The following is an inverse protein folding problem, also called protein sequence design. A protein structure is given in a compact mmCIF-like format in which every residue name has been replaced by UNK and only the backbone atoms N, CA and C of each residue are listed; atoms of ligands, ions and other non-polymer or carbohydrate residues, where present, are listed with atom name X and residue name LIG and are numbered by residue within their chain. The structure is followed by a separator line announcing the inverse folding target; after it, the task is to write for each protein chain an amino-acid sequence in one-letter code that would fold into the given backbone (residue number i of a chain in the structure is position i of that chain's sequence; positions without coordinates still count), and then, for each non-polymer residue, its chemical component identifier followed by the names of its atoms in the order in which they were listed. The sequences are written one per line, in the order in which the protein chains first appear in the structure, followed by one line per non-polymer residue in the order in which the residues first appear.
data_IF_693847412173
#
_entry.id   IF_693847412173
#
_cell.length_a   1.000
_cell.length_b   1.000
_cell.length_c   1.000
_cell.angle_alpha   90.00
_cell.angle_beta   90.00
_cell.angle_gamma   90.00
#
_symmetry.space_group_name_H-M   'P 1'
#
loop_
_entity.id
_entity.type
_entity.pdbx_description
1 polymer ?
2 non-polymer ?
3 non-polymer ?
4 non-polymer ?
5 non-polymer ?
6 non-polymer ?
7 non-polymer ?
8 water ?
#
# COMPACT_ATOMS: atom_id res chain seq x y z
N UNK A 1 5.61 7.77 -12.91
CA UNK A 1 5.04 6.68 -12.04
C UNK A 1 3.55 6.87 -11.80
N UNK A 2 3.01 6.10 -10.88
CA UNK A 2 1.56 6.12 -10.59
C UNK A 2 1.11 7.54 -10.17
N UNK A 3 1.90 8.24 -9.35
CA UNK A 3 1.45 9.60 -8.92
C UNK A 3 1.42 10.55 -10.09
N UNK A 4 2.41 10.49 -10.97
CA UNK A 4 2.38 11.29 -12.21
C UNK A 4 1.17 10.91 -13.07
N UNK A 5 0.84 9.63 -13.19
CA UNK A 5 -0.31 9.25 -14.01
C UNK A 5 -1.61 9.86 -13.48
N UNK A 6 -1.77 9.92 -12.16
CA UNK A 6 -2.95 10.62 -11.59
C UNK A 6 -2.95 12.07 -12.07
N UNK A 7 -1.82 12.75 -12.05
CA UNK A 7 -1.73 14.14 -12.55
C UNK A 7 -2.02 14.22 -14.05
N UNK A 8 -1.53 13.29 -14.86
CA UNK A 8 -1.81 13.27 -16.30
C UNK A 8 -3.34 13.13 -16.49
N UNK A 9 -3.95 12.15 -15.83
CA UNK A 9 -5.40 11.91 -15.99
C UNK A 9 -6.16 13.14 -15.51
N UNK A 10 -5.84 13.65 -14.33
CA UNK A 10 -6.59 14.81 -13.77
C UNK A 10 -6.44 16.02 -14.70
N UNK A 11 -5.30 16.21 -15.35
CA UNK A 11 -5.08 17.41 -16.19
C UNK A 11 -6.14 17.48 -17.26
N UNK A 12 -6.52 16.32 -17.80
CA UNK A 12 -7.54 16.29 -18.88
C UNK A 12 -8.57 15.24 -18.52
N UNK A 13 -9.18 15.41 -17.35
CA UNK A 13 -10.04 14.40 -16.67
C UNK A 13 -11.22 14.03 -17.57
N UNK A 14 -11.82 14.99 -18.29
CA UNK A 14 -13.03 14.69 -19.11
C UNK A 14 -12.60 13.79 -20.29
N UNK A 15 -11.54 14.11 -20.97
CA UNK A 15 -11.13 13.34 -22.15
C UNK A 15 -10.68 11.92 -21.75
N UNK A 16 -9.80 11.80 -20.76
CA UNK A 16 -9.35 10.46 -20.32
C UNK A 16 -10.54 9.66 -19.81
N UNK A 17 -11.42 10.27 -19.02
CA UNK A 17 -12.58 9.55 -18.43
C UNK A 17 -13.44 8.98 -19.57
N UNK A 18 -13.76 9.85 -20.56
CA UNK A 18 -14.64 9.45 -21.69
C UNK A 18 -13.90 8.37 -22.46
N UNK A 19 -12.62 8.56 -22.74
CA UNK A 19 -11.88 7.65 -23.65
C UNK A 19 -11.67 6.29 -22.99
N UNK A 20 -11.32 6.27 -21.71
CA UNK A 20 -11.12 4.98 -21.01
C UNK A 20 -12.47 4.29 -20.86
N UNK A 21 -13.52 5.02 -20.48
CA UNK A 21 -14.85 4.41 -20.24
C UNK A 21 -15.32 3.78 -21.56
N UNK A 22 -15.11 4.47 -22.68
CA UNK A 22 -15.52 3.92 -24.01
C UNK A 22 -14.68 2.69 -24.29
N UNK A 23 -13.40 2.71 -23.97
CA UNK A 23 -12.54 1.55 -24.28
C UNK A 23 -13.06 0.35 -23.50
N UNK A 24 -13.49 0.59 -22.28
CA UNK A 24 -14.11 -0.45 -21.43
C UNK A 24 -15.36 -1.01 -22.12
N UNK A 25 -16.31 -0.13 -22.46
CA UNK A 25 -17.58 -0.62 -23.05
C UNK A 25 -17.27 -1.31 -24.36
N UNK A 26 -16.34 -0.80 -25.15
CA UNK A 26 -16.16 -1.39 -26.50
C UNK A 26 -15.44 -2.75 -26.34
N UNK A 27 -14.56 -2.93 -25.37
CA UNK A 27 -13.83 -4.21 -25.17
C UNK A 27 -14.79 -5.24 -24.56
N UNK A 28 -15.71 -4.78 -23.72
CA UNK A 28 -16.68 -5.64 -22.98
C UNK A 28 -18.09 -5.16 -23.16
N UNK A 29 -18.68 -5.39 -24.36
CA UNK A 29 -19.91 -4.72 -24.73
C UNK A 29 -21.13 -5.14 -23.90
N UNK A 30 -21.09 -6.33 -23.31
CA UNK A 30 -22.14 -6.76 -22.36
C UNK A 30 -22.21 -5.81 -21.17
N UNK A 31 -21.12 -5.12 -20.80
CA UNK A 31 -21.12 -4.23 -19.63
C UNK A 31 -22.04 -3.03 -19.88
N UNK A 32 -22.29 -2.67 -21.14
CA UNK A 32 -23.12 -1.50 -21.45
C UNK A 32 -24.55 -1.68 -20.93
N UNK A 33 -24.96 -2.91 -20.69
CA UNK A 33 -26.33 -3.23 -20.22
C UNK A 33 -26.58 -2.53 -18.87
N UNK A 34 -25.54 -2.26 -18.09
CA UNK A 34 -25.70 -1.61 -16.76
C UNK A 34 -25.97 -0.11 -16.92
N UNK A 35 -25.72 0.44 -18.10
CA UNK A 35 -25.88 1.89 -18.42
C UNK A 35 -27.00 2.05 -19.46
N UNK A 36 -28.26 2.02 -19.03
CA UNK A 36 -29.41 1.84 -19.95
C UNK A 36 -29.59 3.09 -20.83
N UNK A 37 -28.92 4.20 -20.49
CA UNK A 37 -28.98 5.50 -21.23
C UNK A 37 -27.94 5.54 -22.36
N UNK A 38 -26.94 4.64 -22.34
CA UNK A 38 -25.78 4.64 -23.26
C UNK A 38 -25.93 3.54 -24.33
N UNK A 39 -26.87 2.66 -24.15
CA UNK A 39 -27.26 1.63 -25.16
C UNK A 39 -27.61 2.30 -26.50
N UNK A 40 -27.10 1.76 -27.59
CA UNK A 40 -27.44 2.22 -28.95
C UNK A 40 -26.92 3.61 -29.27
N UNK A 41 -25.78 4.00 -28.69
CA UNK A 41 -25.16 5.33 -28.88
C UNK A 41 -23.70 5.20 -29.30
N UNK A 42 -23.29 5.90 -30.34
CA UNK A 42 -21.91 5.81 -30.84
C UNK A 42 -21.00 6.61 -29.88
N UNK A 43 -19.70 6.45 -30.05
CA UNK A 43 -18.71 7.18 -29.24
C UNK A 43 -19.00 8.68 -29.37
N UNK A 44 -19.17 9.16 -30.59
CA UNK A 44 -19.35 10.61 -30.83
C UNK A 44 -20.71 11.06 -30.30
N UNK A 45 -21.76 10.23 -30.38
CA UNK A 45 -23.12 10.50 -29.83
C UNK A 45 -23.00 10.67 -28.29
N UNK A 46 -22.25 9.77 -27.62
CA UNK A 46 -22.04 9.86 -26.15
C UNK A 46 -21.23 11.11 -25.78
N UNK A 47 -20.20 11.48 -26.55
CA UNK A 47 -19.40 12.71 -26.27
C UNK A 47 -20.34 13.93 -26.29
N UNK A 48 -21.45 13.88 -27.03
CA UNK A 48 -22.44 14.98 -27.17
C UNK A 48 -23.56 14.86 -26.13
N UNK A 49 -23.47 13.87 -25.25
CA UNK A 49 -24.52 13.63 -24.25
C UNK A 49 -24.02 14.18 -22.91
N UNK A 50 -24.56 15.29 -22.47
CA UNK A 50 -24.09 15.97 -21.24
C UNK A 50 -24.01 15.00 -20.05
N UNK A 51 -25.00 14.14 -19.86
CA UNK A 51 -24.95 13.26 -18.67
C UNK A 51 -23.78 12.27 -18.82
N UNK A 52 -23.44 11.85 -20.04
CA UNK A 52 -22.31 10.90 -20.20
C UNK A 52 -21.03 11.58 -19.71
N UNK A 53 -20.77 12.78 -20.16
CA UNK A 53 -19.60 13.54 -19.69
C UNK A 53 -19.64 13.72 -18.18
N UNK A 54 -20.77 14.12 -17.60
CA UNK A 54 -20.91 14.29 -16.12
C UNK A 54 -20.71 12.95 -15.37
N UNK A 55 -21.28 11.85 -15.85
CA UNK A 55 -21.10 10.52 -15.21
C UNK A 55 -19.62 10.16 -15.22
N UNK A 56 -19.00 10.17 -16.38
CA UNK A 56 -17.62 9.68 -16.59
C UNK A 56 -16.69 10.55 -15.77
N UNK A 57 -16.92 11.86 -15.76
CA UNK A 57 -16.09 12.79 -14.96
C UNK A 57 -16.21 12.40 -13.50
N UNK A 58 -17.42 12.21 -12.98
CA UNK A 58 -17.62 11.96 -11.54
C UNK A 58 -16.98 10.60 -11.19
N UNK A 59 -17.08 9.62 -12.08
CA UNK A 59 -16.48 8.27 -11.85
C UNK A 59 -14.96 8.43 -11.74
N UNK A 60 -14.35 9.10 -12.71
CA UNK A 60 -12.85 9.17 -12.79
C UNK A 60 -12.35 10.13 -11.71
N UNK A 61 -13.10 11.15 -11.35
CA UNK A 61 -12.66 11.97 -10.19
C UNK A 61 -12.58 11.10 -8.96
N UNK A 62 -13.61 10.31 -8.66
CA UNK A 62 -13.57 9.45 -7.47
C UNK A 62 -12.42 8.46 -7.65
N UNK A 63 -12.29 7.82 -8.81
CA UNK A 63 -11.18 6.84 -9.00
C UNK A 63 -9.84 7.52 -8.69
N UNK A 64 -9.61 8.75 -9.13
CA UNK A 64 -8.31 9.43 -8.93
C UNK A 64 -8.17 9.79 -7.45
N UNK A 65 -9.25 10.12 -6.76
CA UNK A 65 -9.15 10.39 -5.29
C UNK A 65 -8.76 9.11 -4.57
N UNK A 66 -9.37 7.99 -4.91
CA UNK A 66 -9.03 6.65 -4.32
C UNK A 66 -7.57 6.32 -4.65
N UNK A 67 -7.13 6.57 -5.88
CA UNK A 67 -5.75 6.29 -6.29
C UNK A 67 -4.78 7.18 -5.51
N UNK A 68 -5.12 8.44 -5.31
CA UNK A 68 -4.23 9.41 -4.63
C UNK A 68 -4.16 9.10 -3.13
N UNK A 69 -5.23 8.53 -2.56
CA UNK A 69 -5.24 8.18 -1.12
C UNK A 69 -4.57 6.83 -0.87
N UNK A 70 -4.34 6.04 -1.91
CA UNK A 70 -3.64 4.76 -1.78
C UNK A 70 -2.21 5.03 -1.35
N UNK A 71 -1.59 4.01 -0.75
CA UNK A 71 -0.14 3.98 -0.50
C UNK A 71 0.42 2.78 -1.25
N UNK A 72 1.43 2.98 -2.09
CA UNK A 72 2.02 1.88 -2.89
C UNK A 72 0.87 1.07 -3.53
N UNK A 73 -0.13 1.78 -4.09
CA UNK A 73 -1.23 1.19 -4.89
C UNK A 73 -2.14 0.31 -4.05
N UNK A 74 -2.11 0.48 -2.74
CA UNK A 74 -3.06 -0.22 -1.82
C UNK A 74 -4.13 0.79 -1.44
N UNK A 75 -5.39 0.61 -1.88
CA UNK A 75 -6.43 1.58 -1.58
C UNK A 75 -6.87 1.45 -0.12
N UNK A 76 -7.40 2.51 0.42
CA UNK A 76 -8.09 2.47 1.74
C UNK A 76 -9.29 1.54 1.71
N UNK A 77 -9.47 0.73 2.75
CA UNK A 77 -10.65 -0.14 2.94
C UNK A 77 -11.91 0.72 2.92
N UNK A 78 -11.84 1.91 3.49
CA UNK A 78 -13.01 2.84 3.54
C UNK A 78 -13.41 3.27 2.11
N UNK A 79 -12.44 3.45 1.21
CA UNK A 79 -12.77 3.81 -0.19
C UNK A 79 -13.40 2.62 -0.88
N UNK A 80 -12.89 1.40 -0.65
CA UNK A 80 -13.50 0.19 -1.22
C UNK A 80 -14.95 0.11 -0.71
N UNK A 81 -15.16 0.37 0.58
CA UNK A 81 -16.51 0.24 1.19
C UNK A 81 -17.47 1.22 0.49
N UNK A 82 -17.05 2.46 0.29
CA UNK A 82 -17.84 3.47 -0.48
C UNK A 82 -18.30 2.88 -1.82
N UNK A 83 -17.41 2.24 -2.59
CA UNK A 83 -17.76 1.70 -3.92
C UNK A 83 -18.72 0.52 -3.79
N UNK A 84 -18.61 -0.27 -2.72
CA UNK A 84 -19.53 -1.44 -2.54
C UNK A 84 -20.91 -0.95 -2.14
N UNK A 85 -20.97 0.04 -1.26
CA UNK A 85 -22.27 0.43 -0.67
C UNK A 85 -23.07 1.36 -1.60
N UNK A 86 -22.45 1.94 -2.62
CA UNK A 86 -23.14 2.88 -3.52
C UNK A 86 -24.37 2.18 -4.10
N UNK A 87 -25.54 2.83 -4.03
CA UNK A 87 -26.81 2.29 -4.58
C UNK A 87 -26.59 1.86 -6.03
N UNK A 88 -25.85 2.66 -6.81
CA UNK A 88 -25.69 2.46 -8.26
C UNK A 88 -24.84 1.22 -8.56
N UNK A 89 -24.19 0.65 -7.54
CA UNK A 89 -23.31 -0.52 -7.71
C UNK A 89 -23.93 -1.78 -7.10
N UNK A 90 -25.19 -1.73 -6.67
CA UNK A 90 -25.75 -2.83 -5.84
C UNK A 90 -25.79 -4.17 -6.60
N UNK A 91 -25.94 -4.18 -7.91
CA UNK A 91 -26.02 -5.51 -8.61
C UNK A 91 -24.63 -6.04 -9.02
N UNK A 92 -23.56 -5.30 -8.77
CA UNK A 92 -22.25 -5.59 -9.41
C UNK A 92 -21.52 -6.67 -8.62
N UNK A 93 -20.56 -7.30 -9.28
CA UNK A 93 -19.62 -8.27 -8.70
C UNK A 93 -18.20 -7.82 -9.04
N UNK A 94 -17.21 -8.46 -8.44
CA UNK A 94 -15.80 -8.00 -8.57
C UNK A 94 -15.35 -8.08 -10.03
N UNK A 95 -15.95 -8.96 -10.83
CA UNK A 95 -15.55 -9.15 -12.25
C UNK A 95 -15.88 -7.91 -13.06
N UNK A 96 -16.85 -7.09 -12.64
CA UNK A 96 -17.19 -5.86 -13.41
C UNK A 96 -15.99 -4.91 -13.28
N UNK A 97 -15.50 -4.80 -12.06
CA UNK A 97 -14.35 -3.92 -11.73
C UNK A 97 -13.06 -4.49 -12.34
N UNK A 98 -12.83 -5.80 -12.31
CA UNK A 98 -11.57 -6.32 -12.93
C UNK A 98 -11.66 -6.04 -14.44
N UNK A 99 -12.84 -6.11 -15.08
CA UNK A 99 -12.93 -5.79 -16.52
C UNK A 99 -12.59 -4.32 -16.75
N UNK A 100 -13.04 -3.39 -15.92
CA UNK A 100 -12.73 -1.94 -16.08
C UNK A 100 -11.21 -1.76 -15.99
N UNK A 101 -10.54 -2.41 -15.03
CA UNK A 101 -9.06 -2.25 -14.90
C UNK A 101 -8.31 -2.96 -16.04
N UNK A 102 -8.78 -4.10 -16.53
CA UNK A 102 -8.14 -4.73 -17.71
C UNK A 102 -8.19 -3.71 -18.85
N UNK A 103 -9.35 -3.12 -19.11
CA UNK A 103 -9.55 -2.16 -20.22
C UNK A 103 -8.68 -0.90 -20.03
N UNK A 104 -8.63 -0.42 -18.80
CA UNK A 104 -7.85 0.78 -18.44
C UNK A 104 -6.36 0.50 -18.68
N UNK A 105 -5.89 -0.65 -18.26
CA UNK A 105 -4.44 -0.97 -18.41
C UNK A 105 -4.14 -1.12 -19.92
N UNK A 106 -5.02 -1.76 -20.69
CA UNK A 106 -4.75 -1.95 -22.13
C UNK A 106 -4.78 -0.58 -22.82
N UNK A 107 -5.66 0.35 -22.40
CA UNK A 107 -5.73 1.70 -22.96
C UNK A 107 -4.40 2.39 -22.72
N UNK A 108 -3.93 2.30 -21.47
CA UNK A 108 -2.63 2.92 -21.10
C UNK A 108 -1.49 2.34 -21.94
N UNK A 109 -1.44 1.02 -22.11
CA UNK A 109 -0.32 0.39 -22.89
C UNK A 109 -0.37 0.86 -24.34
N UNK A 110 -1.56 1.06 -24.91
CA UNK A 110 -1.75 1.43 -26.33
C UNK A 110 -1.51 2.92 -26.54
N UNK A 111 -1.57 3.75 -25.52
CA UNK A 111 -1.53 5.22 -25.69
C UNK A 111 -0.12 5.66 -26.11
N UNK A 112 0.02 6.86 -26.62
CA UNK A 112 1.40 7.36 -26.88
C UNK A 112 2.25 7.43 -25.60
N UNK A 113 1.59 7.36 -24.44
CA UNK A 113 2.01 8.05 -23.19
C UNK A 113 2.63 7.06 -22.23
N UNK A 114 3.48 7.60 -21.35
CA UNK A 114 4.39 6.86 -20.44
C UNK A 114 3.68 6.53 -19.12
N UNK A 115 2.57 5.82 -19.21
CA UNK A 115 1.78 5.44 -18.01
C UNK A 115 2.53 4.33 -17.27
N UNK A 116 2.40 4.28 -15.96
CA UNK A 116 2.95 3.13 -15.20
C UNK A 116 1.89 2.02 -15.18
N UNK A 117 1.71 1.37 -16.32
CA UNK A 117 0.62 0.38 -16.51
C UNK A 117 0.72 -0.74 -15.47
N UNK A 118 1.91 -1.21 -15.11
CA UNK A 118 2.07 -2.31 -14.10
C UNK A 118 1.49 -1.83 -12.76
N UNK A 119 1.64 -0.56 -12.42
CA UNK A 119 1.10 -0.03 -11.15
C UNK A 119 -0.43 0.05 -11.21
N UNK A 120 -1.03 0.42 -12.33
CA UNK A 120 -2.49 0.45 -12.46
C UNK A 120 -3.06 -0.96 -12.36
N UNK A 121 -2.33 -1.95 -12.89
CA UNK A 121 -2.81 -3.34 -12.84
C UNK A 121 -2.75 -3.78 -11.37
N UNK A 122 -1.71 -3.38 -10.64
CA UNK A 122 -1.58 -3.76 -9.20
C UNK A 122 -2.68 -3.08 -8.41
N UNK A 123 -2.89 -1.80 -8.67
CA UNK A 123 -3.94 -1.02 -7.99
C UNK A 123 -5.31 -1.70 -8.21
N UNK A 124 -5.62 -2.04 -9.47
CA UNK A 124 -6.88 -2.76 -9.79
C UNK A 124 -6.99 -4.05 -9.00
N UNK A 125 -5.89 -4.83 -8.95
CA UNK A 125 -5.88 -6.14 -8.22
C UNK A 125 -6.18 -5.89 -6.72
N UNK A 126 -5.47 -4.92 -6.13
CA UNK A 126 -5.65 -4.56 -4.71
C UNK A 126 -7.05 -4.03 -4.49
N UNK A 127 -7.59 -3.24 -5.42
CA UNK A 127 -8.95 -2.72 -5.22
C UNK A 127 -9.97 -3.86 -5.29
N UNK A 128 -9.80 -4.82 -6.22
CA UNK A 128 -10.72 -5.98 -6.32
C UNK A 128 -10.70 -6.75 -4.99
N UNK A 129 -9.51 -6.97 -4.44
CA UNK A 129 -9.33 -7.69 -3.15
C UNK A 129 -10.06 -6.92 -2.03
N UNK A 130 -9.96 -5.60 -2.01
CA UNK A 130 -10.64 -4.73 -1.01
C UNK A 130 -12.17 -4.75 -1.21
N UNK A 131 -12.64 -4.79 -2.46
CA UNK A 131 -14.09 -4.81 -2.76
C UNK A 131 -14.66 -6.13 -2.25
N UNK A 132 -13.93 -7.22 -2.45
CA UNK A 132 -14.36 -8.58 -2.00
C UNK A 132 -14.44 -8.59 -0.47
N UNK A 133 -13.44 -8.01 0.19
CA UNK A 133 -13.36 -7.94 1.68
C UNK A 133 -14.49 -7.09 2.24
N UNK A 134 -14.93 -6.06 1.51
CA UNK A 134 -16.02 -5.16 1.93
C UNK A 134 -17.39 -5.75 1.54
N UNK A 135 -17.43 -6.97 0.98
CA UNK A 135 -18.65 -7.78 0.88
C UNK A 135 -19.17 -7.86 -0.53
N UNK A 136 -18.45 -7.35 -1.53
CA UNK A 136 -18.91 -7.53 -2.93
C UNK A 136 -18.77 -9.01 -3.33
N UNK A 137 -19.82 -9.56 -3.95
CA UNK A 137 -19.81 -10.96 -4.45
C UNK A 137 -19.00 -11.03 -5.75
N UNK B 1 12.20 -11.76 -2.35
CA UNK B 1 11.60 -10.46 -2.10
C UNK B 1 11.26 -10.30 -0.64
N UNK B 2 10.43 -9.32 -0.37
CA UNK B 2 9.98 -8.95 1.00
C UNK B 2 9.31 -10.13 1.68
N UNK B 3 8.34 -10.76 1.00
CA UNK B 3 7.63 -11.94 1.57
C UNK B 3 8.62 -13.04 1.94
N UNK B 4 9.57 -13.37 1.05
CA UNK B 4 10.57 -14.40 1.31
C UNK B 4 11.43 -13.99 2.51
N UNK B 5 11.83 -12.72 2.57
CA UNK B 5 12.67 -12.22 3.68
C UNK B 5 12.03 -12.54 5.04
N UNK B 6 10.70 -12.40 5.13
CA UNK B 6 9.96 -12.71 6.37
C UNK B 6 10.22 -14.18 6.70
N UNK B 7 10.14 -15.07 5.72
CA UNK B 7 10.45 -16.50 5.98
C UNK B 7 11.92 -16.71 6.37
N UNK B 8 12.86 -16.05 5.69
CA UNK B 8 14.30 -16.15 6.04
C UNK B 8 14.45 -15.76 7.49
N UNK B 9 13.91 -14.60 7.90
CA UNK B 9 14.08 -14.14 9.30
C UNK B 9 13.42 -15.17 10.25
N UNK B 10 12.17 -15.56 9.96
CA UNK B 10 11.48 -16.51 10.89
C UNK B 10 12.26 -17.82 11.04
N UNK B 11 13.00 -18.22 10.02
CA UNK B 11 13.79 -19.48 9.99
C UNK B 11 14.94 -19.48 10.98
N UNK B 12 15.39 -18.31 11.44
CA UNK B 12 16.50 -18.23 12.43
C UNK B 12 16.21 -16.97 13.25
N UNK B 13 15.03 -16.87 13.84
CA UNK B 13 14.54 -15.54 14.27
C UNK B 13 15.33 -14.97 15.44
N UNK B 14 15.59 -15.72 16.49
CA UNK B 14 16.33 -15.16 17.66
C UNK B 14 17.69 -14.59 17.19
N UNK B 15 18.39 -15.25 16.27
CA UNK B 15 19.70 -14.83 15.75
C UNK B 15 19.53 -13.52 14.96
N UNK B 16 18.61 -13.50 14.00
CA UNK B 16 18.44 -12.29 13.18
C UNK B 16 17.93 -11.14 14.06
N UNK B 17 17.05 -11.43 15.00
CA UNK B 17 16.45 -10.40 15.86
C UNK B 17 17.60 -9.75 16.66
N UNK B 18 18.46 -10.58 17.25
CA UNK B 18 19.57 -10.05 18.09
C UNK B 18 20.55 -9.28 17.17
N UNK B 19 20.87 -9.83 16.01
CA UNK B 19 21.83 -9.18 15.07
C UNK B 19 21.28 -7.83 14.59
N UNK B 20 20.00 -7.74 14.24
CA UNK B 20 19.44 -6.45 13.74
C UNK B 20 19.28 -5.47 14.89
N UNK B 21 18.78 -5.95 16.04
CA UNK B 21 18.59 -5.06 17.19
C UNK B 21 19.96 -4.49 17.62
N UNK B 22 20.97 -5.32 17.66
CA UNK B 22 22.33 -4.84 18.03
C UNK B 22 22.86 -3.90 16.96
N UNK B 23 22.57 -4.14 15.68
CA UNK B 23 22.95 -3.18 14.63
C UNK B 23 22.30 -1.82 14.93
N UNK B 24 21.03 -1.82 15.34
CA UNK B 24 20.33 -0.57 15.70
C UNK B 24 21.01 0.09 16.90
N UNK B 25 21.26 -0.62 17.97
CA UNK B 25 21.82 0.01 19.20
C UNK B 25 23.25 0.49 18.92
N UNK B 26 24.00 -0.23 18.11
CA UNK B 26 25.40 0.18 17.82
C UNK B 26 25.42 1.40 16.91
N UNK B 27 24.46 1.53 15.99
CA UNK B 27 24.40 2.68 15.07
C UNK B 27 23.93 3.91 15.84
N UNK B 28 23.02 3.69 16.79
CA UNK B 28 22.32 4.77 17.55
C UNK B 28 22.38 4.48 19.05
N UNK B 29 23.56 4.60 19.69
CA UNK B 29 23.74 4.13 21.05
C UNK B 29 22.84 4.89 22.04
N UNK B 30 22.51 6.13 21.62
CA UNK B 30 21.52 7.05 22.24
C UNK B 30 20.23 6.27 22.61
N UNK B 31 19.82 5.32 21.78
CA UNK B 31 18.54 4.57 21.89
C UNK B 31 18.50 3.64 23.10
N UNK B 32 19.64 3.36 23.75
CA UNK B 32 19.66 2.42 24.91
C UNK B 32 18.94 3.04 26.10
N UNK B 33 18.76 4.35 26.13
CA UNK B 33 18.10 5.05 27.25
C UNK B 33 16.69 4.44 27.48
N UNK B 34 16.03 3.94 26.42
CA UNK B 34 14.64 3.42 26.55
C UNK B 34 14.60 2.08 27.28
N UNK B 35 15.75 1.43 27.39
CA UNK B 35 15.86 0.05 27.87
C UNK B 35 16.61 0.10 29.21
N UNK B 36 16.36 -0.89 30.02
CA UNK B 36 16.98 -1.00 31.35
C UNK B 36 18.26 -1.86 31.22
N UNK B 37 19.37 -1.36 31.76
CA UNK B 37 20.58 -2.18 31.96
C UNK B 37 21.18 -2.59 30.61
N UNK B 38 21.04 -1.78 29.54
CA UNK B 38 21.73 -2.07 28.25
C UNK B 38 23.08 -1.31 28.14
N UNK B 39 23.19 -0.12 28.73
CA UNK B 39 24.42 0.70 28.60
C UNK B 39 25.60 -0.05 29.25
N UNK B 40 26.81 0.13 28.70
CA UNK B 40 28.07 -0.35 29.29
C UNK B 40 28.29 -1.83 29.04
N UNK B 41 27.66 -2.38 28.01
CA UNK B 41 27.73 -3.82 27.66
C UNK B 41 28.07 -3.95 26.19
N UNK B 42 28.95 -4.89 25.89
CA UNK B 42 29.23 -5.35 24.52
C UNK B 42 28.08 -6.22 24.01
N UNK B 43 28.07 -6.50 22.71
CA UNK B 43 27.08 -7.39 22.06
C UNK B 43 26.93 -8.70 22.84
N UNK B 44 28.03 -9.41 23.09
CA UNK B 44 27.91 -10.76 23.72
C UNK B 44 27.40 -10.63 25.16
N UNK B 45 27.75 -9.56 25.88
CA UNK B 45 27.20 -9.34 27.24
C UNK B 45 25.69 -9.14 27.15
N UNK B 46 25.22 -8.31 26.22
CA UNK B 46 23.77 -8.08 26.05
C UNK B 46 23.11 -9.42 25.70
N UNK B 47 23.71 -10.22 24.84
CA UNK B 47 23.05 -11.46 24.34
C UNK B 47 22.93 -12.45 25.49
N UNK B 48 23.68 -12.31 26.58
CA UNK B 48 23.59 -13.26 27.72
C UNK B 48 22.77 -12.65 28.86
N UNK B 49 22.20 -11.46 28.71
CA UNK B 49 21.32 -10.90 29.76
C UNK B 49 20.03 -11.71 29.84
N UNK B 50 19.37 -11.78 31.00
CA UNK B 50 18.14 -12.61 31.14
C UNK B 50 17.09 -12.29 30.04
N UNK B 51 16.82 -11.02 29.82
CA UNK B 51 15.61 -10.51 29.12
C UNK B 51 15.94 -10.14 27.68
N UNK B 52 17.22 -9.98 27.34
CA UNK B 52 17.59 -9.43 26.02
C UNK B 52 17.08 -10.33 24.88
N UNK B 53 17.47 -11.59 24.83
CA UNK B 53 17.03 -12.50 23.74
C UNK B 53 15.53 -12.59 23.70
N UNK B 54 14.91 -12.80 24.85
CA UNK B 54 13.44 -13.00 24.88
C UNK B 54 12.71 -11.74 24.36
N UNK B 55 13.12 -10.53 24.79
CA UNK B 55 12.60 -9.20 24.30
C UNK B 55 12.73 -9.13 22.79
N UNK B 56 13.97 -9.28 22.27
CA UNK B 56 14.28 -9.12 20.83
C UNK B 56 13.46 -10.13 20.02
N UNK B 57 13.30 -11.36 20.52
CA UNK B 57 12.44 -12.30 19.79
C UNK B 57 11.00 -11.80 19.84
N UNK B 58 10.50 -11.25 20.94
CA UNK B 58 9.07 -10.81 20.93
C UNK B 58 8.89 -9.62 19.97
N UNK B 59 9.84 -8.71 19.94
CA UNK B 59 9.78 -7.55 19.01
C UNK B 59 9.73 -8.07 17.57
N UNK B 60 10.65 -8.95 17.19
CA UNK B 60 10.78 -9.38 15.77
C UNK B 60 9.67 -10.40 15.44
N UNK B 61 9.18 -11.17 16.41
CA UNK B 61 7.97 -12.00 16.20
C UNK B 61 6.85 -11.06 15.68
N UNK B 62 6.60 -9.98 16.41
CA UNK B 62 5.50 -9.07 16.02
C UNK B 62 5.88 -8.31 14.75
N UNK B 63 7.11 -7.84 14.64
CA UNK B 63 7.50 -7.14 13.39
C UNK B 63 7.22 -8.02 12.17
N UNK B 64 7.58 -9.32 12.22
CA UNK B 64 7.37 -10.20 11.04
C UNK B 64 5.85 -10.41 10.80
N UNK B 65 5.04 -10.43 11.86
CA UNK B 65 3.57 -10.51 11.66
C UNK B 65 3.10 -9.25 10.94
N UNK B 66 3.56 -8.08 11.36
CA UNK B 66 3.12 -6.80 10.73
C UNK B 66 3.56 -6.81 9.28
N UNK B 67 4.78 -7.26 9.01
CA UNK B 67 5.30 -7.35 7.63
C UNK B 67 4.44 -8.34 6.83
N UNK B 68 4.09 -9.46 7.46
CA UNK B 68 3.33 -10.53 6.77
C UNK B 68 1.90 -10.08 6.48
N UNK B 69 1.31 -9.24 7.32
CA UNK B 69 -0.08 -8.79 7.08
C UNK B 69 -0.09 -7.60 6.14
N UNK B 70 1.07 -7.05 5.79
CA UNK B 70 1.18 -5.91 4.84
C UNK B 70 0.78 -6.34 3.44
N UNK B 71 0.41 -5.39 2.59
CA UNK B 71 0.26 -5.57 1.15
C UNK B 71 1.17 -4.56 0.50
N UNK B 72 1.96 -5.03 -0.43
CA UNK B 72 2.92 -4.16 -1.14
C UNK B 72 3.70 -3.30 -0.13
N UNK B 73 4.10 -3.87 1.00
CA UNK B 73 4.96 -3.16 1.98
C UNK B 73 4.18 -2.08 2.73
N UNK B 74 2.84 -2.11 2.71
CA UNK B 74 1.98 -1.16 3.45
C UNK B 74 1.40 -1.89 4.64
N UNK B 75 1.76 -1.51 5.86
CA UNK B 75 1.27 -2.21 7.04
C UNK B 75 -0.20 -1.85 7.27
N UNK B 76 -0.90 -2.78 7.90
CA UNK B 76 -2.31 -2.51 8.33
C UNK B 76 -2.32 -1.36 9.31
N UNK B 77 -3.30 -0.48 9.16
CA UNK B 77 -3.56 0.59 10.11
C UNK B 77 -3.75 0.02 11.52
N UNK B 78 -4.42 -1.13 11.64
CA UNK B 78 -4.68 -1.74 12.98
C UNK B 78 -3.35 -2.09 13.62
N UNK B 79 -2.37 -2.55 12.86
CA UNK B 79 -1.04 -2.94 13.39
C UNK B 79 -0.32 -1.67 13.86
N UNK B 80 -0.42 -0.59 13.09
CA UNK B 80 0.17 0.70 13.54
C UNK B 80 -0.49 1.18 14.81
N UNK B 81 -1.81 1.14 14.86
CA UNK B 81 -2.57 1.60 16.05
C UNK B 81 -2.09 0.82 17.29
N UNK B 82 -1.97 -0.50 17.16
CA UNK B 82 -1.55 -1.37 18.26
C UNK B 82 -0.16 -0.89 18.73
N UNK B 83 0.74 -0.61 17.78
CA UNK B 83 2.14 -0.27 18.15
C UNK B 83 2.15 1.06 18.89
N UNK B 84 1.30 1.99 18.48
CA UNK B 84 1.21 3.32 19.15
C UNK B 84 0.60 3.18 20.56
N UNK B 85 -0.43 2.35 20.76
CA UNK B 85 -1.17 2.31 22.05
C UNK B 85 -0.50 1.38 23.09
N UNK B 86 0.45 0.52 22.73
CA UNK B 86 1.20 -0.32 23.68
C UNK B 86 1.79 0.60 24.77
N UNK B 87 1.52 0.27 26.03
CA UNK B 87 2.04 1.06 27.17
C UNK B 87 3.56 1.20 27.07
N UNK B 88 4.23 0.14 26.60
CA UNK B 88 5.71 0.07 26.54
C UNK B 88 6.27 1.00 25.47
N UNK B 89 5.41 1.59 24.63
CA UNK B 89 5.78 2.56 23.57
C UNK B 89 5.30 3.98 23.90
N UNK B 90 4.79 4.26 25.11
CA UNK B 90 4.11 5.56 25.39
C UNK B 90 5.06 6.75 25.27
N UNK B 91 6.36 6.57 25.45
CA UNK B 91 7.34 7.69 25.39
C UNK B 91 8.00 7.84 24.00
N UNK B 92 7.68 6.99 23.02
CA UNK B 92 8.40 7.00 21.75
C UNK B 92 7.81 8.02 20.79
N UNK B 93 8.62 8.39 19.82
CA UNK B 93 8.24 9.18 18.64
C UNK B 93 8.57 8.36 17.40
N UNK B 94 8.06 8.79 16.26
CA UNK B 94 8.23 8.03 15.00
C UNK B 94 9.72 7.95 14.64
N UNK B 95 10.52 8.92 15.05
CA UNK B 95 11.96 8.93 14.74
C UNK B 95 12.68 7.72 15.34
N UNK B 96 12.19 7.20 16.44
CA UNK B 96 12.77 5.99 17.07
C UNK B 96 12.58 4.83 16.10
N UNK B 97 11.42 4.72 15.47
CA UNK B 97 11.12 3.65 14.49
C UNK B 97 11.90 3.86 13.19
N UNK B 98 11.97 5.10 12.70
CA UNK B 98 12.76 5.41 11.49
C UNK B 98 14.20 4.89 11.68
N UNK B 99 14.82 5.21 12.80
CA UNK B 99 16.24 4.82 13.06
C UNK B 99 16.35 3.28 13.18
N UNK B 100 15.38 2.61 13.79
CA UNK B 100 15.41 1.11 13.74
C UNK B 100 15.45 0.64 12.28
N UNK B 101 14.55 1.14 11.43
CA UNK B 101 14.50 0.65 10.02
C UNK B 101 15.76 1.11 9.24
N UNK B 102 16.31 2.28 9.53
CA UNK B 102 17.58 2.67 8.85
C UNK B 102 18.63 1.61 9.17
N UNK B 103 18.74 1.22 10.42
CA UNK B 103 19.78 0.23 10.84
C UNK B 103 19.50 -1.14 10.23
N UNK B 104 18.23 -1.54 10.22
CA UNK B 104 17.78 -2.84 9.67
C UNK B 104 18.17 -2.90 8.19
N UNK B 105 17.89 -1.85 7.45
CA UNK B 105 18.17 -1.84 5.99
C UNK B 105 19.69 -1.88 5.80
N UNK B 106 20.44 -1.11 6.59
CA UNK B 106 21.93 -1.11 6.43
C UNK B 106 22.43 -2.53 6.69
N UNK B 107 21.88 -3.21 7.69
CA UNK B 107 22.29 -4.59 8.06
C UNK B 107 22.06 -5.50 6.86
N UNK B 108 20.89 -5.39 6.27
CA UNK B 108 20.54 -6.27 5.12
C UNK B 108 21.45 -5.99 3.93
N UNK B 109 21.80 -4.73 3.69
CA UNK B 109 22.67 -4.38 2.55
C UNK B 109 24.07 -4.96 2.75
N UNK B 110 24.56 -5.02 3.99
CA UNK B 110 25.93 -5.51 4.30
C UNK B 110 25.95 -7.03 4.38
N UNK B 111 24.81 -7.68 4.54
CA UNK B 111 24.75 -9.14 4.82
C UNK B 111 25.20 -9.94 3.59
N UNK B 112 25.64 -11.17 3.78
CA UNK B 112 25.94 -12.02 2.62
C UNK B 112 24.71 -12.42 1.78
N UNK B 113 23.51 -12.14 2.29
CA UNK B 113 22.21 -12.73 1.88
C UNK B 113 21.64 -11.97 0.67
N UNK B 114 20.46 -12.38 0.19
CA UNK B 114 19.72 -11.74 -0.92
C UNK B 114 18.43 -11.09 -0.39
N UNK B 115 18.56 -10.27 0.64
CA UNK B 115 17.40 -9.53 1.17
C UNK B 115 16.93 -8.49 0.17
N UNK B 116 15.64 -8.15 0.25
CA UNK B 116 15.04 -7.10 -0.59
C UNK B 116 15.13 -5.80 0.20
N UNK B 117 16.33 -5.25 0.33
CA UNK B 117 16.59 -4.16 1.28
C UNK B 117 15.73 -2.94 0.93
N UNK B 118 15.51 -2.64 -0.33
CA UNK B 118 14.67 -1.49 -0.74
C UNK B 118 13.24 -1.64 -0.22
N UNK B 119 12.71 -2.84 -0.24
CA UNK B 119 11.34 -3.12 0.27
C UNK B 119 11.27 -2.92 1.80
N UNK B 120 12.29 -3.30 2.57
CA UNK B 120 12.36 -2.99 4.01
C UNK B 120 12.41 -1.47 4.27
N UNK B 121 13.13 -0.73 3.44
CA UNK B 121 13.16 0.76 3.50
C UNK B 121 11.74 1.27 3.31
N UNK B 122 11.07 0.83 2.25
CA UNK B 122 9.69 1.27 1.94
C UNK B 122 8.76 0.89 3.10
N UNK B 123 8.85 -0.33 3.61
CA UNK B 123 8.01 -0.78 4.74
C UNK B 123 8.22 0.14 5.95
N UNK B 124 9.47 0.42 6.30
CA UNK B 124 9.77 1.28 7.46
C UNK B 124 9.17 2.66 7.28
N UNK B 125 9.33 3.25 6.10
CA UNK B 125 8.74 4.60 5.83
C UNK B 125 7.22 4.54 5.90
N UNK B 126 6.59 3.52 5.29
CA UNK B 126 5.13 3.34 5.37
C UNK B 126 4.67 3.11 6.81
N UNK B 127 5.42 2.36 7.63
CA UNK B 127 5.07 2.17 9.04
C UNK B 127 5.21 3.50 9.81
N UNK B 128 6.26 4.26 9.56
CA UNK B 128 6.41 5.57 10.24
C UNK B 128 5.17 6.45 9.91
N UNK B 129 4.77 6.51 8.63
CA UNK B 129 3.56 7.25 8.18
C UNK B 129 2.37 6.79 9.02
N UNK B 130 2.12 5.47 9.05
CA UNK B 130 0.96 4.87 9.74
C UNK B 130 1.00 5.18 11.23
N UNK B 131 2.18 5.12 11.87
CA UNK B 131 2.28 5.44 13.32
C UNK B 131 1.88 6.91 13.56
N UNK B 132 2.37 7.79 12.72
CA UNK B 132 1.99 9.23 12.79
C UNK B 132 0.46 9.39 12.67
N UNK B 133 -0.13 8.71 11.71
CA UNK B 133 -1.59 8.75 11.42
C UNK B 133 -2.38 8.21 12.62
N UNK B 134 -1.79 7.25 13.37
CA UNK B 134 -2.42 6.63 14.55
C UNK B 134 -2.17 7.44 15.82
N UNK B 135 -1.42 8.54 15.75
CA UNK B 135 -1.28 9.49 16.87
C UNK B 135 0.08 9.54 17.54
N UNK B 136 1.08 8.80 17.06
CA UNK B 136 2.43 8.94 17.64
C UNK B 136 3.02 10.28 17.17
N UNK B 137 3.67 10.98 18.10
CA UNK B 137 4.36 12.27 17.81
C UNK B 137 5.64 12.01 17.04
#
# INVERSE_FOLDING_TARGET
GFKQDIATIRGDLRTYAQDIFLAFLNKYPDERRYFKNYVGKSDQELKSMAKFGDHTEKVFNLMMEVADRATDCVPLASDANTLVQMKQHSSLTTGNFEKLFVALVEYMRASGQSFDSQSWDRFGKNLVSALSSAGMK
GFKQDIATIRGDLRTYAQDIFLAFLNKYPDERRYFKNYVGKSDQELKSMAKFGDHTEKVFNLMMEVADRATDCVPLASDANTLVQMKQHSSLTTGNFEKLFVALVEYMRASGQSFDSQSWDRFGKNLVSALSSAGMK
#
